data_IF_253702572518
#
_entry.id   IF_253702572518
#
_cell.length_a   1.000
_cell.length_b   1.000
_cell.length_c   1.000
_cell.angle_alpha   90.00
_cell.angle_beta   90.00
_cell.angle_gamma   90.00
#
_symmetry.space_group_name_H-M   'P 1'
#
loop_
_entity.id
_entity.type
_entity.pdbx_description
1 polymer ?
#
# COMPACT_ATOMS: atom_id res chain seq x y z
N UNK A 1 -9.15 0.95 6.17
CA UNK A 1 -9.61 1.58 7.21
C UNK A 1 -8.08 0.73 8.15
N UNK A 2 -7.47 1.62 9.21
CA UNK A 2 -6.91 0.90 10.10
C UNK A 2 -6.94 0.70 11.19
N UNK A 3 -6.68 -0.31 11.84
CA UNK A 3 -7.37 -0.62 13.14
C UNK A 3 -6.65 0.40 13.86
N UNK A 4 -7.42 0.73 15.09
CA UNK A 4 -6.90 1.85 16.30
C UNK A 4 -5.12 1.40 17.34
N UNK A 5 -5.09 -0.10 17.04
CA UNK A 5 -4.08 -0.41 17.32
C UNK A 5 -2.51 -0.69 16.45
N UNK A 6 -3.18 -0.19 14.91
CA UNK A 6 -2.13 0.13 14.14
C UNK A 6 -1.84 2.25 14.56
N UNK A 7 -2.16 2.82 15.08
CA UNK A 7 -1.70 3.67 15.70
C UNK A 7 -1.11 4.21 16.76
N UNK A 8 -0.70 2.85 17.51
CA UNK A 8 -0.32 2.47 18.65
C UNK A 8 0.66 1.62 18.68
N UNK A 9 1.30 0.74 18.00
CA UNK A 9 1.53 -0.16 17.36
C UNK A 9 3.03 -0.61 18.18
N UNK A 10 3.52 -1.20 19.08
CA UNK A 10 4.69 -1.41 19.68
C UNK A 10 6.09 -2.41 18.75
N UNK A 11 5.30 -2.52 17.68
CA UNK A 11 5.99 -3.54 16.77
C UNK A 11 7.30 -2.42 15.64
N UNK A 12 6.75 -1.04 15.34
CA UNK A 12 6.92 -0.59 14.68
C UNK A 12 8.35 0.03 14.46
N UNK A 13 9.34 -0.89 14.93
CA UNK A 13 11.13 -0.81 14.99
C UNK A 13 11.86 -2.17 15.18
N UNK A 14 12.92 -2.17 15.22
CA UNK A 14 14.06 -3.33 14.76
C UNK A 14 13.83 -4.32 16.04
N UNK A 15 13.66 -3.71 17.22
CA UNK A 15 13.49 -4.66 18.62
C UNK A 15 12.16 -5.27 18.66
N UNK A 16 12.38 -7.01 18.26
CA UNK A 16 11.10 -7.79 18.06
C UNK A 16 11.36 -8.84 19.08
N UNK A 17 9.58 -9.30 19.27
CA UNK A 17 10.30 -10.51 20.22
C UNK A 17 10.82 -12.45 19.55
N UNK A 18 9.83 -11.90 17.96
CA UNK A 18 10.14 -13.03 17.28
C UNK A 18 11.46 -13.52 16.94
N UNK A 19 11.42 -14.57 16.59
CA UNK A 19 12.59 -15.44 15.99
C UNK A 19 13.11 -14.53 14.95
N UNK A 20 12.33 -14.61 14.31
CA UNK A 20 12.47 -13.72 12.34
C UNK A 20 11.17 -12.53 12.47
N UNK A 21 11.63 -11.71 11.46
CA UNK A 21 10.68 -10.94 10.69
C UNK A 21 10.96 -11.17 9.37
N UNK A 22 9.81 -11.20 9.01
CA UNK A 22 9.81 -11.57 7.73
C UNK A 22 8.45 -10.46 7.00
N UNK A 23 8.98 -9.58 5.76
CA UNK A 23 8.23 -8.53 4.99
C UNK A 23 8.99 -8.76 3.74
N UNK A 24 7.78 -7.69 2.96
CA UNK A 24 8.34 -7.53 1.38
C UNK A 24 8.96 -6.69 1.53
N UNK A 25 10.46 -6.50 0.52
CA UNK A 25 11.68 -5.71 0.56
C UNK A 25 11.48 -5.01 -0.42
N UNK A 26 10.60 -3.36 -0.45
CA UNK A 26 10.73 -2.59 -0.86
C UNK A 26 11.54 -1.82 -1.38
N UNK A 27 12.46 -1.58 -2.97
CA UNK A 27 13.28 -0.72 -2.84
C UNK A 27 14.82 -1.94 -2.85
N UNK A 28 14.66 -2.82 -2.77
CA UNK A 28 15.52 -4.30 -3.28
C UNK A 28 16.31 -3.89 -4.59
N UNK A 29 15.50 -3.27 -5.24
CA UNK A 29 16.12 -2.94 -6.64
C UNK A 29 17.41 -2.66 -6.83
N UNK A 30 17.48 -1.61 -5.70
CA UNK A 30 18.99 -0.92 -4.92
C UNK A 30 19.98 -1.28 -4.50
N UNK A 31 19.87 -2.77 -4.33
CA UNK A 31 20.73 -3.77 -4.27
C UNK A 31 21.43 -4.84 -5.19
N UNK A 32 20.65 -5.22 -6.58
CA UNK A 32 20.60 -6.19 -7.43
C UNK A 32 19.26 -5.73 -8.78
N UNK A 33 19.81 -5.73 -10.03
CA UNK A 33 19.20 -5.42 -11.17
C UNK A 33 18.34 -6.81 -11.51
N UNK A 34 18.85 -8.19 -11.26
CA UNK A 34 18.88 -9.29 -11.40
C UNK A 34 18.47 -10.11 -10.39
N UNK A 35 18.13 -9.69 -9.00
CA UNK A 35 17.98 -10.71 -8.34
C UNK A 35 16.30 -11.03 -7.70
N UNK A 36 15.46 -10.18 -8.56
CA UNK A 36 13.55 -10.39 -8.74
C UNK A 36 13.88 -11.02 -10.34
N UNK A 37 14.95 -11.02 -10.93
CA UNK A 37 14.39 -11.16 -12.62
C UNK A 37 13.36 -12.38 -13.33
N UNK A 38 12.85 -13.68 -12.38
CA UNK A 38 12.09 -13.99 -12.28
C UNK A 38 10.64 -13.63 -11.94
N UNK A 39 10.71 -12.43 -11.37
CA UNK A 39 9.46 -12.19 -10.72
C UNK A 39 8.57 -12.74 -9.81
N UNK A 40 9.25 -13.28 -9.13
CA UNK A 40 8.62 -13.96 -7.64
C UNK A 40 8.27 -13.14 -6.67
N UNK A 41 9.39 -11.90 -6.71
CA UNK A 41 9.20 -11.11 -5.50
C UNK A 41 10.16 -11.54 -5.04
N UNK A 42 10.62 -10.14 -3.78
CA UNK A 42 11.76 -10.08 -2.63
C UNK A 42 11.36 -9.65 -1.88
N UNK A 43 11.67 -11.21 -0.47
CA UNK A 43 11.45 -10.54 1.13
C UNK A 43 12.49 -10.47 1.65
N UNK A 44 12.23 -9.91 2.50
CA UNK A 44 12.99 -9.12 3.96
C UNK A 44 13.17 -9.96 4.87
N UNK A 45 14.53 -10.73 5.84
CA UNK A 45 14.39 -11.01 6.40
C UNK A 45 15.07 -10.35 7.84
N UNK A 46 14.22 -10.46 9.02
CA UNK A 46 15.55 -9.48 10.38
C UNK A 46 15.27 -10.94 10.67
N UNK A 47 17.00 -10.93 11.21
CA UNK A 47 17.01 -12.44 12.47
C UNK A 47 16.87 -11.67 13.49
N UNK A 48 16.38 -11.55 14.26
CA UNK A 48 16.22 -10.88 15.98
C UNK A 48 16.93 -11.56 17.23
N UNK A 49 17.13 -12.91 16.99
CA UNK A 49 17.52 -13.95 18.33
C UNK A 49 18.92 -14.61 18.07
N UNK A 50 19.65 -15.20 18.67
CA UNK A 50 20.63 -16.22 18.57
C UNK A 50 19.90 -17.27 18.35
N UNK A 51 18.51 -17.85 18.38
CA UNK A 51 17.70 -18.99 17.74
C UNK A 51 17.57 -18.95 16.14
N UNK A 52 17.05 -17.46 16.37
CA UNK A 52 16.36 -17.21 14.82
C UNK A 52 18.09 -17.47 13.70
N UNK A 53 19.09 -16.85 14.71
CA UNK A 53 20.19 -16.83 13.82
C UNK A 53 20.69 -18.36 13.31
N UNK A 54 20.76 -19.61 14.56
CA UNK A 54 21.10 -20.79 14.47
C UNK A 54 20.03 -21.26 13.37
N UNK A 55 18.62 -21.39 13.21
CA UNK A 55 17.79 -21.64 12.64
C UNK A 55 18.09 -21.40 10.65
N UNK A 56 18.65 -19.88 10.81
CA UNK A 56 18.78 -19.52 9.82
C UNK A 56 20.16 -20.12 8.52
N UNK A 57 20.99 -19.90 9.80
CA UNK A 57 21.92 -20.87 9.33
C UNK A 57 21.97 -22.29 8.98
N UNK A 58 21.27 -23.15 9.16
CA UNK A 58 20.67 -24.27 8.86
C UNK A 58 19.61 -24.54 7.53
N UNK A 59 19.24 -23.25 6.94
CA UNK A 59 18.06 -23.11 5.86
C UNK A 59 18.96 -22.80 4.87
N UNK A 60 19.90 -21.37 5.15
CA UNK A 60 20.10 -20.73 4.11
C UNK A 60 20.67 -21.27 2.63
N UNK A 61 21.31 -22.26 2.31
CA UNK A 61 21.70 -23.09 1.56
C UNK A 61 20.79 -23.21 1.20
N UNK A 62 19.59 -23.23 1.76
CA UNK A 62 17.88 -23.62 0.42
C UNK A 62 17.55 -22.21 -0.10
N UNK A 63 18.00 -21.15 0.13
CA UNK A 63 17.72 -20.02 0.18
C UNK A 63 18.48 -19.11 -1.40
N UNK A 64 17.44 -18.41 -2.04
CA UNK A 64 18.10 -17.33 -2.94
C UNK A 64 18.45 -16.21 -1.85
N UNK A 65 19.72 -15.66 -1.47
CA UNK A 65 19.91 -14.81 -0.53
C UNK A 65 20.20 -13.67 -1.12
N UNK A 66 20.21 -12.13 -1.33
CA UNK A 66 20.93 -10.93 -1.12
C UNK A 66 21.11 -10.17 -0.10
N UNK A 67 22.62 -9.87 0.51
CA UNK A 67 23.00 -9.32 1.74
C UNK A 67 22.00 -7.61 1.38
N UNK A 68 21.42 -7.37 2.95
CA UNK A 68 21.24 -6.07 2.61
C UNK A 68 21.74 -5.11 4.29
N UNK A 69 21.72 -4.17 4.09
CA UNK A 69 21.70 -3.25 5.69
C UNK A 69 20.26 -2.94 6.07
N UNK A 70 20.51 -2.12 7.45
CA UNK A 70 19.20 -1.73 8.05
C UNK A 70 18.43 -0.16 7.31
N UNK A 71 19.45 0.43 6.71
CA UNK A 71 19.65 1.35 6.34
C UNK A 71 18.67 1.77 4.52
N UNK A 72 18.96 0.45 4.22
CA UNK A 72 18.52 0.04 3.17
C UNK A 72 16.99 -0.38 3.22
N UNK A 73 16.83 -1.06 4.06
CA UNK A 73 15.33 -1.66 4.50
C UNK A 73 14.61 -1.04 5.13
N UNK A 74 14.64 0.43 5.59
CA UNK A 74 14.09 1.01 6.35
C UNK A 74 12.52 1.10 5.39
N UNK A 75 11.28 0.66 6.08
CA UNK A 75 10.40 1.43 5.94
C UNK A 75 9.37 2.15 6.72
N UNK A 76 8.38 3.26 6.36
CA UNK A 76 7.61 4.18 7.20
C UNK A 76 7.09 2.95 8.69
N UNK A 77 6.43 2.24 8.24
CA UNK A 77 5.84 0.96 9.44
C UNK A 77 6.89 0.32 10.12
N UNK A 78 8.38 0.56 9.58
CA UNK A 78 9.50 -0.10 10.52
C UNK A 78 9.95 0.96 11.62
N UNK A 79 9.24 2.15 11.54
CA UNK A 79 9.70 3.44 11.98
C UNK A 79 8.73 3.78 13.38
N UNK A 80 7.71 4.30 12.80
CA UNK A 80 6.56 4.22 13.62
C UNK A 80 5.55 3.99 13.25
N UNK A 81 4.18 3.51 14.17
CA UNK A 81 2.69 3.44 14.07
C UNK A 81 2.26 4.58 12.38
N UNK A 82 1.62 3.72 12.32
CA UNK A 82 0.53 4.62 11.04
C UNK A 82 -0.44 5.36 11.44
N UNK A 83 -0.41 6.93 11.17
CA UNK A 83 -1.61 7.85 11.49
C UNK A 83 -2.80 7.31 11.22
N UNK A 84 -3.78 7.30 12.34
CA UNK A 84 -4.99 7.19 12.34
C UNK A 84 -5.89 8.40 11.99
N UNK A 85 -7.04 8.86 10.56
CA UNK A 85 -8.04 9.47 10.67
C UNK A 85 -8.93 9.75 11.08
N UNK A 86 -9.17 10.84 11.44
CA UNK A 86 -10.25 10.85 12.50
C UNK A 86 -11.49 10.43 11.75
N UNK A 87 -11.90 10.34 10.88
CA UNK A 87 -12.42 10.45 9.49
C UNK A 87 -12.78 8.76 9.79
N UNK A 88 -12.15 7.85 10.19
CA UNK A 88 -11.67 6.38 10.07
C UNK A 88 -13.17 6.35 11.51
N UNK A 89 -12.46 6.80 13.05
CA UNK A 89 -13.55 7.14 13.64
C UNK A 89 -15.37 7.45 13.61
N UNK A 90 -15.16 8.48 12.74
CA UNK A 90 -16.37 9.11 12.36
C UNK A 90 -17.18 7.49 11.46
N UNK A 91 -16.56 7.21 10.60
CA UNK A 91 -17.29 6.29 9.64
C UNK A 91 -17.70 4.94 10.14
N UNK A 92 -16.78 4.44 11.49
CA UNK A 92 -16.98 3.10 12.76
C UNK A 92 -17.93 3.58 13.43
N UNK A 93 -18.34 4.61 13.92
CA UNK A 93 -19.64 4.98 14.97
C UNK A 93 -20.76 5.32 13.86
N UNK A 94 -20.73 5.74 12.94
CA UNK A 94 -21.79 5.70 12.06
C UNK A 94 -22.05 4.26 11.38
N UNK A 95 -21.21 3.57 10.88
CA UNK A 95 -21.66 1.99 10.89
C UNK A 95 -21.69 1.51 12.17
N UNK A 96 -21.62 1.53 13.56
CA UNK A 96 -22.27 0.98 14.40
C UNK A 96 -23.45 1.52 14.61
N UNK A 97 -23.61 2.71 14.57
CA UNK A 97 -25.38 3.40 14.94
C UNK A 97 -26.37 3.18 14.06
N UNK A 98 -26.04 2.99 12.96
CA UNK A 98 -27.16 2.88 11.86
C UNK A 98 -26.86 2.10 10.43
N UNK A 99 -25.85 0.82 10.52
CA UNK A 99 -25.64 -0.41 10.02
C UNK A 99 -24.80 0.28 8.58
N UNK A 100 -25.09 -0.24 7.33
CA UNK A 100 -24.33 0.26 5.92
C UNK A 100 -25.15 1.50 5.40
N UNK A 101 -26.46 1.64 5.67
CA UNK A 101 -27.48 2.92 5.64
C UNK A 101 -26.71 3.79 6.13
N UNK A 102 -26.13 4.34 7.54
CA UNK A 102 -25.22 5.12 7.90
C UNK A 102 -24.05 5.83 7.01
N UNK A 103 -23.20 4.86 6.49
CA UNK A 103 -22.13 4.88 5.64
C UNK A 103 -21.91 5.19 4.31
N UNK A 104 -23.76 4.86 3.92
CA UNK A 104 -23.62 5.36 2.30
C UNK A 104 -23.19 6.20 1.63
N UNK A 105 -22.82 7.46 2.69
CA UNK A 105 -22.42 8.42 1.98
C UNK A 105 -20.30 8.47 1.67
N UNK A 106 -20.13 7.26 2.41
CA UNK A 106 -18.75 7.10 2.28
C UNK A 106 -18.70 6.26 1.03
N UNK A 107 -19.71 5.04 0.33
CA UNK A 107 -19.76 4.85 -0.36
C UNK A 107 -20.24 5.02 -1.91
N UNK A 108 -19.80 4.27 -2.91
CA UNK A 108 -20.21 4.79 -4.26
C UNK A 108 -21.50 4.45 -4.44
N UNK A 109 -22.18 3.87 -3.20
CA UNK A 109 -23.83 3.25 -3.75
C UNK A 109 -24.57 4.37 -3.46
N UNK A 110 -24.39 5.67 -4.36
CA UNK A 110 -25.55 6.50 -4.54
C UNK A 110 -26.45 7.14 -5.39
N UNK A 111 -27.29 7.53 -5.42
CA UNK A 111 -27.79 8.44 -6.73
C UNK A 111 -26.89 9.76 -7.23
N UNK A 112 -26.13 10.31 -6.28
CA UNK A 112 -25.39 11.20 -6.15
C UNK A 112 -24.12 10.80 -7.06
N UNK A 113 -23.49 9.61 -6.73
CA UNK A 113 -22.42 9.51 -7.29
C UNK A 113 -22.60 8.86 -8.70
N UNK A 114 -23.69 8.52 -9.03
CA UNK A 114 -23.97 7.41 -10.47
C UNK A 114 -24.20 8.93 -11.06
N UNK A 115 -24.63 10.39 -10.45
CA UNK A 115 -24.86 11.68 -11.21
C UNK A 115 -23.94 11.81 -11.51
N UNK A 116 -23.04 11.79 -10.85
CA UNK A 116 -21.19 12.82 -10.46
C UNK A 116 -20.49 11.77 -11.62
N UNK A 117 -20.72 10.33 -11.64
CA UNK A 117 -20.17 9.63 -12.63
C UNK A 117 -20.41 9.63 -13.84
N UNK A 118 -21.98 9.80 -14.46
CA UNK A 118 -22.66 10.36 -15.69
C UNK A 118 -22.19 11.54 -15.85
N UNK A 119 -22.44 13.09 -15.33
CA UNK A 119 -21.67 14.16 -15.86
C UNK A 119 -20.03 14.41 -15.83
N UNK A 120 -19.37 13.43 -15.11
CA UNK A 120 -17.97 13.29 -15.46
C UNK A 120 -17.87 12.50 -17.12
N UNK A 121 -18.69 11.44 -17.44
CA UNK A 121 -18.58 10.90 -18.89
C UNK A 121 -18.81 11.58 -19.85
N UNK A 122 -20.00 12.68 -19.68
CA UNK A 122 -20.70 13.60 -20.48
C UNK A 122 -19.38 14.56 -20.45
N UNK A 123 -19.25 15.36 -20.12
CA UNK A 123 -17.70 16.08 -20.10
C UNK A 123 -16.52 15.64 -20.50
N UNK A 124 -16.47 14.39 -20.67
CA UNK A 124 -15.12 13.77 -21.35
C UNK A 124 -15.13 13.78 -22.71
N UNK A 125 -16.98 13.57 -22.72
CA UNK A 125 -17.26 13.27 -24.34
C UNK A 125 -17.21 14.47 -25.01
N UNK A 126 -17.76 15.94 -24.60
CA UNK A 126 -17.48 17.37 -24.77
C UNK A 126 -16.06 17.71 -25.06
N UNK A 127 -15.27 17.14 -23.98
CA UNK A 127 -13.76 17.35 -24.31
C UNK A 127 -12.96 16.89 -25.25
N UNK A 128 -13.43 15.54 -25.38
CA UNK A 128 -13.12 14.58 -26.73
C UNK A 128 -13.72 15.54 -28.27
N UNK A 129 -14.56 15.53 -28.20
CA UNK A 129 -15.60 16.55 -29.03
C UNK A 129 -14.66 18.13 -29.49
N UNK A 130 -14.69 18.93 -28.96
CA UNK A 130 -14.06 19.87 -28.84
C UNK A 130 -12.59 19.62 -29.34
N UNK A 131 -11.60 18.68 -28.82
CA UNK A 131 -10.25 18.50 -28.85
C UNK A 131 -10.21 17.91 -30.60
N UNK A 132 -11.42 17.15 -31.15
CA UNK A 132 -11.48 16.19 -32.84
C UNK A 132 -11.97 17.51 -33.69
N UNK A 133 -13.04 18.87 -32.96
CA UNK A 133 -13.09 19.97 -34.32
C UNK A 133 -11.76 21.30 -33.73
N UNK A 134 -10.92 21.23 -32.48
CA UNK A 134 -9.77 21.94 -32.88
C UNK A 134 -8.88 21.02 -34.19
N UNK A 135 -8.21 20.01 -33.91
CA UNK A 135 -7.45 19.26 -34.86
C UNK A 135 -8.21 19.32 -36.50
N UNK A 136 -9.41 19.46 -36.58
CA UNK A 136 -9.96 19.62 -37.79
C UNK A 136 -9.55 20.89 -38.77
N UNK A 137 -9.98 22.02 -37.73
CA UNK A 137 -9.78 23.16 -38.21
C UNK A 137 -8.29 23.35 -38.47
N UNK A 138 -7.32 22.93 -38.01
CA UNK A 138 -5.68 23.15 -38.10
C UNK A 138 -5.48 22.32 -39.12
N UNK A 139 -6.13 21.55 -39.82
CA UNK A 139 -5.94 20.44 -41.11
C UNK A 139 -6.63 20.93 -42.42
N UNK A 140 -7.43 22.37 -41.92
CA UNK A 140 -8.25 22.78 -43.21
C UNK A 140 -7.65 23.87 -44.04
N UNK A 141 -6.52 24.41 -43.14
CA UNK A 141 -5.55 25.78 -43.63
C UNK A 141 -4.53 25.65 -44.40
#
# INVERSE_FOLDING_TARGET
MLRPSCGKCHYTNFNRPSDFTIADYWGWEKLSKTFNADNKGCSLIIINTSKGQYLFDKSKNRLNLIKTTKELCIQPNLIKPSSIDPKSVIFEEKYIKYGFKGIKTYTNIGLINKLKIFLYKIKKKIEKIILNKRNFNLFSN
#
